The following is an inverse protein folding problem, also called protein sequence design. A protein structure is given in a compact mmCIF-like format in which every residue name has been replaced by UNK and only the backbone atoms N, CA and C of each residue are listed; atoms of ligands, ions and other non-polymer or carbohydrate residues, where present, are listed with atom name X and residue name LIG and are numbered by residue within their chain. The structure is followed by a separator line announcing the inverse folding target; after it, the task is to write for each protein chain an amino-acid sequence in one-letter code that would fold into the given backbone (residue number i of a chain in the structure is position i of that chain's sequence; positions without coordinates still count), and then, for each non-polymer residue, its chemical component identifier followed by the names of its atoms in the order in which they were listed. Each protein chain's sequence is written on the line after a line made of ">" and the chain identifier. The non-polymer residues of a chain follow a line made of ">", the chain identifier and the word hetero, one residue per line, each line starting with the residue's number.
data_IF_249743081331
#
_entry.id   IF_249743081331
#
_cell.length_a   1.000
_cell.length_b   1.000
_cell.length_c   1.000
_cell.angle_alpha   90.00
_cell.angle_beta   90.00
_cell.angle_gamma   90.00
#
_symmetry.space_group_name_H-M   'P 1'
#
loop_
_entity.id
_entity.type
_entity.pdbx_description
1 polymer ?
#
# COMPACT_ATOMS: atom_id res chain seq x y z
N UNK A 1 58.39 -0.13 -49.20
CA UNK A 1 57.69 -0.25 -48.49
C UNK A 1 56.47 0.60 -49.09
N UNK A 2 55.78 -0.39 -49.81
CA UNK A 2 54.68 0.28 -50.74
C UNK A 2 53.45 0.38 -50.43
N UNK A 3 52.43 1.93 -50.79
CA UNK A 3 51.66 2.72 -49.36
C UNK A 3 50.41 1.38 -49.81
N UNK A 4 50.55 0.74 -50.61
CA UNK A 4 49.50 -0.89 -50.69
C UNK A 4 49.83 -1.73 -49.17
N UNK A 5 50.68 -1.55 -49.15
CA UNK A 5 50.91 -2.29 -47.37
C UNK A 5 50.58 -1.49 -46.25
N UNK A 6 50.25 -0.61 -46.45
CA UNK A 6 49.95 0.63 -45.47
C UNK A 6 47.86 0.09 -45.23
N UNK A 7 47.69 0.64 -46.63
CA UNK A 7 45.98 0.23 -46.54
C UNK A 7 45.96 -0.94 -46.38
N UNK A 8 46.48 -1.97 -46.81
CA UNK A 8 46.21 -3.22 -46.95
C UNK A 8 46.02 -3.67 -45.00
N UNK A 9 47.19 -3.61 -44.07
CA UNK A 9 47.19 -3.80 -42.65
C UNK A 9 46.18 -2.32 -41.89
N UNK A 10 45.73 -1.70 -42.81
CA UNK A 10 44.73 -0.80 -41.78
C UNK A 10 43.19 -1.21 -42.24
N UNK A 11 42.69 -1.62 -43.39
CA UNK A 11 41.46 -2.45 -43.31
C UNK A 11 41.57 -4.01 -42.66
N UNK A 12 42.48 -4.61 -42.27
CA UNK A 12 42.96 -6.01 -41.92
C UNK A 12 42.34 -5.45 -40.08
N UNK A 13 43.24 -4.28 -39.49
CA UNK A 13 43.44 -3.78 -37.94
C UNK A 13 41.64 -3.33 -37.96
N UNK A 14 41.23 -2.81 -39.20
CA UNK A 14 39.83 -2.24 -38.88
C UNK A 14 39.07 -3.24 -38.52
N UNK A 15 38.79 -4.56 -39.36
CA UNK A 15 38.17 -5.68 -39.33
C UNK A 15 38.07 -6.40 -38.33
N UNK A 16 39.42 -6.26 -37.93
CA UNK A 16 39.68 -7.05 -36.55
C UNK A 16 39.21 -6.32 -35.30
N UNK A 17 38.74 -4.89 -34.96
CA UNK A 17 38.40 -3.90 -34.44
C UNK A 17 36.49 -4.33 -34.26
N UNK A 18 36.15 -4.63 -35.45
CA UNK A 18 34.71 -4.60 -36.01
C UNK A 18 33.93 -5.94 -34.83
N UNK A 19 34.63 -7.28 -35.11
CA UNK A 19 34.45 -8.93 -34.36
C UNK A 19 34.85 -8.55 -33.22
N UNK A 20 35.59 -7.47 -31.91
CA UNK A 20 35.16 -7.73 -30.79
C UNK A 20 34.18 -6.86 -29.86
N UNK A 21 33.38 -5.93 -30.53
CA UNK A 21 32.14 -5.57 -30.38
C UNK A 21 31.37 -6.28 -30.18
N UNK A 22 31.34 -7.03 -29.08
CA UNK A 22 30.07 -7.92 -28.05
C UNK A 22 28.98 -6.98 -27.85
N UNK A 23 27.81 -7.37 -28.05
CA UNK A 23 26.80 -6.61 -27.65
C UNK A 23 26.94 -6.18 -25.93
N UNK A 24 26.74 -4.95 -25.80
CA UNK A 24 27.39 -4.39 -24.41
C UNK A 24 26.26 -3.71 -23.31
N UNK A 25 25.61 -4.61 -22.91
CA UNK A 25 24.53 -4.05 -22.34
C UNK A 25 24.13 -4.83 -20.86
N UNK A 26 23.49 -4.14 -19.98
CA UNK A 26 23.35 -5.07 -18.53
C UNK A 26 22.25 -6.56 -18.52
N UNK A 27 22.73 -7.47 -18.09
CA UNK A 27 22.52 -8.51 -18.26
C UNK A 27 21.06 -8.59 -17.35
N UNK A 28 20.01 -9.13 -18.65
CA UNK A 28 18.70 -9.39 -18.62
C UNK A 28 18.59 -9.64 -17.09
N UNK A 29 17.48 -9.18 -16.42
CA UNK A 29 17.38 -9.59 -14.81
C UNK A 29 16.12 -10.48 -15.66
N UNK A 30 15.76 -11.45 -14.67
CA UNK A 30 14.15 -12.42 -14.65
C UNK A 30 13.51 -11.71 -13.91
N UNK A 31 12.48 -10.73 -14.41
CA UNK A 31 11.53 -10.08 -13.52
C UNK A 31 10.79 -11.07 -12.53
N UNK A 32 10.39 -12.30 -13.25
CA UNK A 32 9.65 -13.83 -12.72
C UNK A 32 10.92 -14.67 -12.08
N UNK A 33 11.52 -14.21 -11.24
CA UNK A 33 12.08 -15.69 -10.47
C UNK A 33 11.67 -16.49 -9.56
N UNK A 34 11.50 -17.61 -9.29
CA UNK A 34 10.90 -18.78 -8.75
C UNK A 34 10.72 -17.94 -7.41
N UNK A 35 11.56 -17.20 -6.60
CA UNK A 35 12.22 -16.94 -5.51
C UNK A 35 10.77 -15.16 -5.47
N UNK A 36 10.61 -14.77 -6.01
CA UNK A 36 10.21 -13.43 -6.04
C UNK A 36 8.68 -14.28 -6.00
N UNK A 37 8.00 -15.14 -6.96
CA UNK A 37 6.38 -15.30 -6.89
C UNK A 37 6.49 -15.95 -5.65
N UNK A 38 7.30 -16.76 -4.91
CA UNK A 38 6.89 -17.35 -3.17
C UNK A 38 7.15 -15.89 -2.17
N UNK A 39 7.92 -15.35 -2.45
CA UNK A 39 8.12 -14.11 -1.76
C UNK A 39 6.78 -12.98 -1.65
N UNK A 40 6.06 -12.44 -2.76
CA UNK A 40 5.16 -11.99 -3.14
C UNK A 40 4.04 -12.55 -3.19
N UNK A 41 3.86 -13.95 -3.14
CA UNK A 41 2.51 -14.85 -2.48
C UNK A 41 2.64 -14.98 -1.57
N UNK A 42 3.18 -14.81 -0.53
CA UNK A 42 3.32 -15.26 0.69
C UNK A 42 2.78 -13.66 1.77
N UNK A 43 3.74 -12.65 0.49
CA UNK A 43 2.57 -11.28 1.05
C UNK A 43 1.64 -10.94 0.93
N UNK A 44 1.27 -11.44 -0.43
CA UNK A 44 -0.02 -11.23 -0.74
C UNK A 44 -0.91 -12.09 0.17
N UNK A 45 -0.87 -13.55 0.59
CA UNK A 45 -1.41 -14.48 1.57
C UNK A 45 -2.18 -13.06 2.72
N UNK A 46 -0.31 -13.02 3.36
CA UNK A 46 -0.86 -12.27 4.87
C UNK A 46 -1.63 -10.94 4.60
N UNK A 47 -1.36 -10.06 3.54
CA UNK A 47 -2.29 -9.05 3.44
C UNK A 47 -3.57 -9.16 3.19
N UNK A 48 -3.90 -10.10 2.37
CA UNK A 48 -5.31 -10.82 1.96
C UNK A 48 -5.84 -10.76 3.94
N UNK A 49 -4.96 -12.21 4.69
CA UNK A 49 -5.31 -12.23 6.15
C UNK A 49 -6.17 -11.15 7.06
N UNK A 50 -4.96 -10.39 6.95
CA UNK A 50 -5.06 -8.76 8.00
C UNK A 50 -6.35 -8.06 7.36
N UNK A 51 -6.25 -7.83 6.08
CA UNK A 51 -7.49 -7.19 5.53
C UNK A 51 -8.66 -7.61 5.33
N UNK A 52 -9.28 -8.95 5.45
CA UNK A 52 -10.15 -9.78 5.73
C UNK A 52 -11.07 -9.16 7.07
N UNK A 53 -10.42 -9.23 8.51
CA UNK A 53 -11.17 -8.39 9.07
C UNK A 53 -11.59 -6.97 8.85
N UNK A 54 -10.87 -5.96 8.47
CA UNK A 54 -10.87 -4.89 8.03
C UNK A 54 -12.18 -4.90 6.81
N UNK A 55 -12.30 -5.65 5.64
CA UNK A 55 -13.30 -5.96 4.63
C UNK A 55 -14.68 -6.08 5.35
N UNK A 56 -14.34 -7.28 6.50
CA UNK A 56 -15.89 -7.13 7.27
C UNK A 56 -16.56 -6.16 8.04
N UNK A 57 -15.59 -5.55 8.73
CA UNK A 57 -16.09 -4.65 9.47
C UNK A 57 -16.31 -3.40 8.47
N UNK A 58 -16.13 -3.22 6.84
CA UNK A 58 -16.36 -2.24 6.20
C UNK A 58 -17.66 -2.70 5.79
N UNK A 59 -18.06 -3.79 5.22
CA UNK A 59 -19.01 -4.10 4.90
C UNK A 59 -20.25 -4.46 5.74
N UNK A 60 -19.86 -4.28 7.30
CA UNK A 60 -20.93 -4.87 8.02
C UNK A 60 -22.05 -3.18 8.33
N UNK A 61 -20.89 -1.93 8.57
CA UNK A 61 -20.89 -0.50 8.41
C UNK A 61 -22.04 -0.05 7.82
N UNK A 62 -22.10 -0.53 6.38
CA UNK A 62 -22.49 -0.09 5.19
C UNK A 62 -24.31 -0.80 5.16
N UNK A 63 -24.43 -1.79 6.13
CA UNK A 63 -25.48 -2.55 5.95
C UNK A 63 -26.60 -2.31 7.16
N UNK A 64 -28.03 -2.16 6.50
CA UNK A 64 -29.34 -2.16 7.52
C UNK A 64 -29.00 -2.52 8.71
N UNK A 65 -29.92 -2.11 9.44
CA UNK A 65 -30.61 -3.46 10.57
C UNK A 65 -31.61 -4.37 9.92
N UNK A 66 -32.27 -4.20 8.98
CA UNK A 66 -32.69 -5.83 8.37
C UNK A 66 -32.00 -6.74 8.21
N UNK A 67 -30.50 -6.74 7.18
CA UNK A 67 -29.53 -7.18 6.62
C UNK A 67 -28.83 -7.78 7.51
N UNK A 68 -28.18 -7.34 8.98
CA UNK A 68 -27.57 -7.73 9.61
C UNK A 68 -27.89 -8.75 10.11
N UNK A 69 -29.36 -8.34 11.02
CA UNK A 69 -30.24 -9.59 11.10
C UNK A 69 -30.11 -10.94 11.17
N UNK A 70 -30.30 -10.98 9.65
CA UNK A 70 -30.35 -12.23 8.25
C UNK A 70 -28.98 -13.08 8.84
N UNK A 71 -27.80 -12.44 9.48
CA UNK A 71 -26.26 -13.59 9.73
C UNK A 71 -25.37 -13.54 8.61
N UNK A 72 -25.98 -12.94 7.57
CA UNK A 72 -24.97 -13.06 6.26
C UNK A 72 -23.38 -12.32 6.64
N UNK A 73 -22.25 -12.50 7.42
CA UNK A 73 -21.10 -11.50 7.36
C UNK A 73 -20.35 -11.54 6.20
N UNK A 74 -20.13 -12.21 5.58
CA UNK A 74 -19.20 -12.61 4.28
C UNK A 74 -19.88 -12.02 3.45
N UNK A 75 -21.09 -11.89 2.72
CA UNK A 75 -22.06 -11.38 1.98
C UNK A 75 -21.61 -9.83 1.65
N UNK A 76 -21.69 -9.09 0.56
CA UNK A 76 -21.39 -7.74 0.26
C UNK A 76 -22.62 -7.20 0.46
N UNK A 77 -22.77 -6.23 0.84
CA UNK A 77 -24.15 -5.86 1.04
C UNK A 77 -25.11 -5.68 0.03
N UNK A 78 -26.65 -5.99 0.36
CA UNK A 78 -27.74 -5.98 -1.24
C UNK A 78 -28.04 -4.41 -1.05
N UNK A 79 -27.87 -3.48 -0.01
CA UNK A 79 -28.33 -1.87 -0.13
C UNK A 79 -27.32 -1.39 0.92
N UNK A 80 -26.68 -0.62 0.09
CA UNK A 80 -25.47 0.28 0.46
C UNK A 80 -26.26 1.51 0.86
N UNK A 81 -26.10 1.54 2.59
CA UNK A 81 -26.72 2.76 3.78
C UNK A 81 -25.77 3.66 4.34
N UNK A 82 -26.01 4.31 4.37
CA UNK A 82 -25.20 5.44 5.16
C UNK A 82 -25.90 5.89 6.54
N UNK A 83 -26.77 5.41 6.36
CA UNK A 83 -28.23 5.97 7.71
C UNK A 83 -27.37 5.57 8.81
N UNK A 84 -26.13 4.06 9.30
CA UNK A 84 -25.84 3.94 10.61
C UNK A 84 -24.80 4.67 10.15
N UNK A 85 -23.85 5.21 10.07
CA UNK A 85 -23.21 6.26 10.03
C UNK A 85 -23.70 7.59 10.66
N UNK A 86 -25.08 8.08 10.09
CA UNK A 86 -25.32 9.11 10.54
C UNK A 86 -25.54 9.18 12.16
N UNK A 87 -26.72 8.14 12.24
CA UNK A 87 -27.21 7.41 13.43
C UNK A 87 -26.39 7.39 14.21
N UNK A 88 -24.96 6.46 14.01
CA UNK A 88 -24.26 6.86 14.81
C UNK A 88 -23.50 8.01 15.55
N UNK A 89 -23.19 9.14 14.55
CA UNK A 89 -22.21 10.22 14.52
C UNK A 89 -22.99 11.77 15.24
N UNK A 90 -24.32 11.39 15.15
CA UNK A 90 -24.95 12.58 15.10
C UNK A 90 -26.18 12.49 16.63
N UNK A 91 -26.50 11.06 16.49
CA UNK A 91 -27.91 11.27 16.86
C UNK A 91 -28.21 9.71 17.86
N UNK A 92 -27.10 8.71 17.98
CA UNK A 92 -26.84 7.76 18.88
C UNK A 92 -26.79 8.21 20.30
N UNK A 93 -27.96 8.16 21.20
CA UNK A 93 -28.07 7.87 22.48
C UNK A 93 -26.79 7.25 23.20
N UNK A 94 -25.93 7.33 23.92
CA UNK A 94 -24.64 6.84 24.35
C UNK A 94 -24.86 6.59 26.24
N UNK A 95 -26.22 6.73 26.36
CA UNK A 95 -26.44 7.05 27.84
C UNK A 95 -26.03 8.18 28.60
N UNK A 96 -25.44 8.72 28.84
CA UNK A 96 -25.27 9.97 28.61
C UNK A 96 -25.81 11.53 28.07
N UNK A 97 -25.42 11.16 26.76
CA UNK A 97 -26.04 12.53 25.98
C UNK A 97 -26.99 11.99 24.57
N UNK A 98 -27.75 12.57 24.07
CA UNK A 98 -28.05 12.17 22.60
C UNK A 98 -27.44 12.68 21.38
N UNK A 99 -26.38 13.36 21.36
CA UNK A 99 -25.83 13.96 20.35
C UNK A 99 -24.91 13.12 19.59
N UNK A 100 -24.56 11.74 19.61
CA UNK A 100 -24.08 10.84 18.92
C UNK A 100 -22.45 10.40 19.51
N UNK A 101 -21.69 9.75 18.73
CA UNK A 101 -20.46 9.61 19.32
C UNK A 101 -19.28 10.85 19.30
N UNK A 102 -19.89 11.78 18.30
CA UNK A 102 -19.38 13.41 18.04
C UNK A 102 -18.38 13.65 18.97
N UNK A 103 -19.40 14.06 20.12
CA UNK A 103 -18.73 14.70 21.16
C UNK A 103 -17.49 13.91 21.78
N UNK A 104 -17.90 12.60 22.00
CA UNK A 104 -16.73 11.71 22.62
C UNK A 104 -15.46 11.92 21.76
N UNK A 105 -15.75 11.14 20.31
CA UNK A 105 -14.29 11.72 19.59
C UNK A 105 -13.76 13.00 20.10
N UNK A 106 -14.73 14.14 19.80
CA UNK A 106 -13.60 15.63 19.68
C UNK A 106 -13.13 15.72 20.72
N UNK A 107 -13.34 14.87 22.01
CA UNK A 107 -13.06 15.33 23.69
C UNK A 107 -11.44 14.44 23.43
N UNK A 108 -11.27 13.39 22.69
CA UNK A 108 -10.33 12.50 22.76
C UNK A 108 -9.07 13.30 21.62
N UNK A 109 -9.67 13.55 20.21
CA UNK A 109 -9.23 15.07 19.33
C UNK A 109 -7.72 16.39 20.25
N UNK A 110 -9.38 16.50 21.17
CA UNK A 110 -8.48 17.66 21.87
C UNK A 110 -7.58 17.56 22.64
N UNK A 111 -7.18 16.28 23.61
CA UNK A 111 -6.37 15.67 24.55
C UNK A 111 -5.38 14.99 23.56
N UNK A 112 -5.48 14.46 22.84
CA UNK A 112 -4.62 13.28 21.73
C UNK A 112 -3.68 14.25 20.77
N UNK A 113 -3.99 15.39 20.53
CA UNK A 113 -3.61 16.16 19.03
C UNK A 113 -2.48 17.36 20.21
N UNK A 114 -2.57 17.68 21.07
CA UNK A 114 -1.42 18.41 22.16
C UNK A 114 -0.61 17.50 22.45
N UNK A 115 -0.98 16.43 22.64
CA UNK A 115 0.20 15.30 23.96
C UNK A 115 0.79 14.59 22.46
N UNK A 116 0.66 14.57 21.34
CA UNK A 116 1.26 14.31 20.55
C UNK A 116 2.48 15.75 20.14
N UNK A 117 1.98 16.96 20.44
CA UNK A 117 2.63 17.46 19.51
C UNK A 117 3.92 18.01 20.85
N UNK A 118 3.49 18.03 21.87
CA UNK A 118 4.07 17.82 23.40
C UNK A 118 5.56 16.69 23.25
N UNK A 119 4.90 15.56 22.99
CA UNK A 119 5.79 14.52 22.97
C UNK A 119 6.33 14.21 22.07
N UNK A 120 6.21 14.69 20.48
CA UNK A 120 6.94 15.08 19.44
C UNK A 120 8.43 16.42 19.71
N UNK A 121 7.87 17.52 20.68
CA UNK A 121 8.71 18.26 20.43
C UNK A 121 9.99 17.69 21.81
N UNK A 122 9.62 17.20 23.16
CA UNK A 122 10.51 16.71 23.60
C UNK A 122 11.52 15.74 22.90
N UNK A 123 11.11 14.72 22.14
CA UNK A 123 11.68 13.62 21.78
C UNK A 123 12.51 14.25 21.07
N UNK A 124 12.44 15.28 20.13
CA UNK A 124 12.81 15.96 19.14
C UNK A 124 14.28 16.85 19.31
N UNK A 125 14.19 17.27 20.51
CA UNK A 125 15.00 17.82 21.61
C UNK A 125 16.17 16.89 22.36
N UNK A 126 15.52 15.71 22.38
CA UNK A 126 16.23 14.70 23.49
C UNK A 126 16.88 13.68 22.57
N UNK A 127 16.22 13.40 21.30
CA UNK A 127 16.88 12.29 20.46
C UNK A 127 18.23 12.95 19.37
N UNK A 128 18.40 14.65 19.55
CA UNK A 128 19.73 14.94 18.73
C UNK A 128 20.93 14.97 20.09
#
# INVERSE_FOLDING_TARGET
>A
MSIADITAQASVAAGARQEIAGPYGPKPRRMISRRNVFLYGTLFVMAVYYLLPLYVMIVTSLKGMPEIRLGNIFSPPLEITFEPWVKAWSTACTGLNCDGLSRGFWNSVRITVPSVLLSIAIASVNGY
#
